data_IF_867257743681
#
_entry.id   IF_867257743681
#
_cell.length_a   1.000
_cell.length_b   1.000
_cell.length_c   1.000
_cell.angle_alpha   90.00
_cell.angle_beta   90.00
_cell.angle_gamma   90.00
#
_symmetry.space_group_name_H-M   'P 1'
#
loop_
_entity.id
_entity.type
_entity.pdbx_description
1 polymer ?
#
# COMPACT_ATOMS: atom_id res chain seq x y z
N UNK A 1 17.52 21.93 45.94
CA UNK A 1 16.49 21.26 45.58
C UNK A 1 15.60 21.26 44.63
N UNK A 2 15.57 22.56 43.96
CA UNK A 2 15.53 23.19 42.62
C UNK A 2 15.57 22.83 41.32
N UNK A 3 17.12 22.22 41.75
CA UNK A 3 17.37 21.73 40.20
C UNK A 3 17.60 20.58 40.10
N UNK A 4 17.06 19.32 41.03
CA UNK A 4 16.90 18.37 40.98
C UNK A 4 15.76 17.85 40.69
N UNK A 5 14.83 18.93 40.70
CA UNK A 5 13.34 19.00 40.40
C UNK A 5 13.23 18.87 38.68
N UNK A 6 13.95 20.23 38.39
CA UNK A 6 14.29 20.39 36.88
C UNK A 6 13.81 19.35 35.76
N UNK A 7 15.33 18.24 36.94
CA UNK A 7 16.12 17.45 35.72
C UNK A 7 14.98 16.54 35.73
N UNK A 8 14.36 16.23 36.84
CA UNK A 8 13.72 14.81 36.37
C UNK A 8 12.34 15.19 35.68
N UNK A 9 12.03 16.50 34.93
CA UNK A 9 10.73 17.13 34.43
C UNK A 9 11.27 17.02 32.62
N UNK A 10 12.39 16.94 32.89
CA UNK A 10 13.16 16.95 31.28
C UNK A 10 13.10 15.40 30.76
N UNK A 11 13.99 14.61 31.86
CA UNK A 11 13.62 13.10 31.40
C UNK A 11 12.22 12.38 30.76
N UNK A 12 11.55 13.08 31.89
CA UNK A 12 9.87 12.38 31.28
C UNK A 12 9.36 12.85 29.81
N UNK A 13 9.59 13.98 29.58
CA UNK A 13 9.60 14.46 28.12
C UNK A 13 10.17 14.19 26.75
N UNK A 14 11.29 13.22 26.71
CA UNK A 14 11.79 12.32 26.04
C UNK A 14 11.36 11.41 25.21
N UNK A 15 10.79 10.54 26.06
CA UNK A 15 10.01 9.64 26.16
C UNK A 15 8.94 9.55 25.04
N UNK A 16 8.42 10.43 24.62
CA UNK A 16 7.24 10.71 23.83
C UNK A 16 6.94 11.03 22.51
N UNK A 17 8.47 10.84 21.86
CA UNK A 17 8.82 10.38 20.19
C UNK A 17 8.59 9.37 20.10
N UNK A 18 7.58 8.72 19.91
CA UNK A 18 7.04 7.28 19.43
C UNK A 18 6.57 7.84 17.94
N UNK A 19 7.36 7.23 17.08
CA UNK A 19 7.25 7.02 15.89
C UNK A 19 5.85 5.94 15.34
N UNK A 20 4.80 7.00 15.12
CA UNK A 20 3.68 6.00 14.77
C UNK A 20 4.01 5.43 13.15
N UNK A 21 4.21 4.71 12.72
CA UNK A 21 4.63 3.78 11.13
C UNK A 21 3.48 3.28 10.94
N UNK A 22 2.37 3.44 10.12
CA UNK A 22 1.28 3.38 10.16
C UNK A 22 1.30 1.30 9.24
N UNK A 23 0.71 0.56 9.87
CA UNK A 23 0.69 -0.87 9.29
C UNK A 23 0.26 -1.32 7.95
N UNK A 24 1.11 -1.84 7.28
CA UNK A 24 0.32 -2.02 5.65
C UNK A 24 -0.76 -2.27 5.62
N UNK A 25 -1.45 -3.31 6.88
CA UNK A 25 -2.42 -3.64 6.53
C UNK A 25 -3.30 -2.62 6.96
N UNK A 26 -3.22 -2.04 7.56
CA UNK A 26 -4.19 -1.01 7.84
C UNK A 26 -4.38 0.29 7.32
N UNK A 27 -3.71 0.82 6.54
CA UNK A 27 -4.01 1.79 5.95
C UNK A 27 -5.44 1.89 5.30
N UNK A 28 -5.78 3.18 5.69
CA UNK A 28 -7.15 3.36 5.16
C UNK A 28 -7.62 3.46 3.88
N UNK A 29 -8.91 2.71 3.34
CA UNK A 29 -8.30 2.21 2.02
C UNK A 29 -10.21 2.94 1.29
N UNK A 30 -9.88 3.64 0.24
CA UNK A 30 -11.14 4.06 -0.80
C UNK A 30 -11.30 3.06 -2.21
N UNK A 31 -12.71 3.06 -2.07
CA UNK A 31 -13.10 2.56 -4.09
C UNK A 31 -11.67 3.29 -5.34
N UNK A 32 -11.54 2.07 -6.06
CA UNK A 32 -11.17 2.72 -7.47
C UNK A 32 -12.12 2.93 -8.53
N UNK A 33 -11.92 4.04 -8.81
CA UNK A 33 -13.33 4.13 -9.85
C UNK A 33 -12.75 3.70 -11.33
N UNK A 34 -13.61 2.69 -12.06
CA UNK A 34 -13.75 2.83 -13.26
C UNK A 34 -12.49 1.00 -13.70
N UNK A 35 -11.77 0.52 -12.11
CA UNK A 35 -10.46 -0.17 -12.37
C UNK A 35 -11.35 -1.38 -12.87
N UNK A 36 -10.62 -2.80 -13.33
CA UNK A 36 -11.65 -4.40 -14.04
C UNK A 36 -11.43 -4.93 -12.44
N UNK A 37 -12.06 -5.55 -12.30
CA UNK A 37 -12.51 -6.61 -11.16
C UNK A 37 -11.13 -7.04 -10.58
N UNK A 38 -10.22 -7.56 -11.94
CA UNK A 38 -9.30 -7.98 -11.57
C UNK A 38 -7.91 -7.44 -12.57
N UNK A 39 -6.95 -7.48 -12.07
CA UNK A 39 -5.73 -7.46 -12.94
C UNK A 39 -5.36 -8.82 -13.83
N UNK A 40 -4.64 -8.97 -14.36
CA UNK A 40 -3.83 -10.30 -14.86
C UNK A 40 -2.31 -10.23 -14.25
N UNK A 41 -1.66 -11.81 -14.64
CA UNK A 41 -0.37 -11.66 -14.87
C UNK A 41 -0.15 -11.38 -16.62
N UNK A 42 1.13 -11.19 -17.11
CA UNK A 42 1.76 -11.62 -17.99
C UNK A 42 1.47 -12.92 -18.39
N UNK A 43 1.77 -13.42 -19.91
CA UNK A 43 1.49 -14.61 -20.51
C UNK A 43 2.64 -15.14 -20.08
N UNK A 44 2.30 -16.15 -19.59
CA UNK A 44 3.49 -17.49 -19.23
C UNK A 44 3.69 -17.03 -17.64
N UNK A 45 3.40 -16.42 -16.85
CA UNK A 45 3.29 -16.19 -15.50
C UNK A 45 1.95 -16.58 -14.79
N UNK A 46 1.90 -16.79 -13.98
CA UNK A 46 0.46 -17.41 -13.28
C UNK A 46 0.84 -16.94 -11.64
N UNK A 47 -0.50 -16.54 -11.11
CA UNK A 47 -0.45 -15.65 -9.77
C UNK A 47 0.05 -16.87 -8.86
N UNK A 48 0.62 -16.89 -7.36
CA UNK A 48 1.19 -17.39 -6.27
C UNK A 48 0.90 -17.40 -5.21
N UNK A 49 0.43 -18.34 -4.58
CA UNK A 49 0.15 -18.11 -2.79
C UNK A 49 0.62 -17.70 -2.31
N UNK A 50 2.34 -17.62 -2.83
CA UNK A 50 3.27 -17.39 -1.56
C UNK A 50 3.51 -15.23 -1.86
N UNK A 51 3.11 -15.14 -2.78
CA UNK A 51 3.91 -13.82 -3.26
C UNK A 51 3.19 -13.00 -4.29
N UNK A 52 3.24 -11.68 -4.34
CA UNK A 52 2.52 -11.07 -5.17
C UNK A 52 3.30 -10.80 -6.37
N UNK A 53 2.59 -10.76 -7.89
CA UNK A 53 3.41 -11.01 -9.13
C UNK A 53 3.23 -9.08 -9.57
N UNK A 54 4.31 -8.71 -9.85
CA UNK A 54 4.91 -7.81 -10.38
C UNK A 54 5.63 -8.01 -12.20
N UNK A 55 5.38 -6.90 -13.23
CA UNK A 55 4.06 -6.31 -12.81
C UNK A 55 2.48 -7.06 -13.12
N UNK A 56 1.73 -6.02 -12.84
CA UNK A 56 0.44 -7.18 -13.28
C UNK A 56 -0.40 -6.56 -14.47
N UNK A 57 -1.56 -6.46 -15.28
CA UNK A 57 -1.72 -5.90 -16.58
C UNK A 57 -3.59 -5.75 -16.27
N UNK A 58 -3.90 -4.80 -16.93
CA UNK A 58 -5.37 -4.11 -17.51
C UNK A 58 -5.67 -4.91 -18.36
N UNK A 59 -6.93 -5.71 -17.96
CA UNK A 59 -7.11 -7.09 -19.28
C UNK A 59 -8.11 -6.06 -20.09
N UNK A 60 -8.41 -5.03 -19.72
CA UNK A 60 -9.34 -4.00 -20.70
C UNK A 60 -8.40 -3.01 -21.35
N UNK A 61 -7.21 -2.75 -21.64
CA UNK A 61 -6.32 -1.91 -22.45
C UNK A 61 -5.10 -2.58 -22.59
N UNK A 62 -4.20 -3.29 -21.63
CA UNK A 62 -2.92 -4.11 -21.25
C UNK A 62 -2.51 -3.21 -20.35
N UNK A 63 -2.36 -2.33 -19.84
CA UNK A 63 -1.55 -1.16 -19.36
C UNK A 63 -1.52 -1.93 -18.21
N UNK A 64 0.16 -1.66 -17.89
CA UNK A 64 1.11 -2.47 -17.18
C UNK A 64 1.37 -1.66 -15.41
N UNK A 65 0.87 -2.08 -14.38
CA UNK A 65 0.90 -1.61 -13.16
C UNK A 65 2.24 -2.29 -12.02
N UNK A 66 2.94 -1.50 -11.50
CA UNK A 66 4.31 -2.06 -11.10
C UNK A 66 4.33 -2.28 -9.38
N UNK A 67 4.30 -2.95 -8.83
CA UNK A 67 4.21 -3.76 -7.55
C UNK A 67 5.22 -2.05 -6.38
N UNK A 68 4.77 -1.66 -5.35
CA UNK A 68 5.37 -0.80 -4.84
C UNK A 68 6.13 -1.53 -3.04
N UNK A 69 4.73 -2.26 -2.70
CA UNK A 69 5.12 -3.18 -1.89
C UNK A 69 4.43 -4.02 -1.34
N UNK A 70 5.01 -5.02 -0.75
CA UNK A 70 4.09 -6.21 -0.39
C UNK A 70 3.99 -6.57 0.83
N UNK A 71 2.98 -7.64 1.25
CA UNK A 71 2.59 -8.47 2.83
C UNK A 71 1.48 -9.15 2.55
N UNK A 72 1.45 -10.14 3.25
CA UNK A 72 0.23 -10.97 3.53
C UNK A 72 -0.53 -10.98 2.44
N UNK A 73 -0.13 -11.20 1.83
CA UNK A 73 -0.92 -11.45 0.36
C UNK A 73 -1.52 -10.25 -0.24
N UNK A 74 -1.29 -9.73 0.00
CA UNK A 74 -1.64 -8.62 -0.60
C UNK A 74 -0.88 -7.54 -1.33
N UNK A 75 -0.67 -6.67 -2.21
CA UNK A 75 0.26 -5.82 -3.07
C UNK A 75 -0.04 -4.52 -2.86
N UNK A 76 0.63 -3.29 -2.82
CA UNK A 76 0.56 -1.96 -3.02
C UNK A 76 1.25 -1.53 -4.41
N UNK A 77 0.48 -1.37 -5.69
CA UNK A 77 0.67 -1.66 -6.86
C UNK A 77 0.81 0.44 -7.30
N UNK A 78 1.81 0.92 -8.04
CA UNK A 78 1.46 2.23 -9.04
C UNK A 78 1.27 1.84 -10.28
N UNK A 79 0.15 2.48 -10.40
CA UNK A 79 -0.85 3.21 -11.61
C UNK A 79 -0.10 4.20 -12.07
N UNK A 80 0.21 4.30 -13.44
CA UNK A 80 0.29 5.57 -14.29
C UNK A 80 -1.13 6.40 -13.87
N UNK A 81 -0.94 7.89 -13.23
CA UNK A 81 -1.34 9.03 -12.90
C UNK A 81 -2.83 8.99 -13.92
N UNK A 82 -3.78 9.66 -13.70
CA UNK A 82 -4.95 9.91 -14.05
C UNK A 82 -5.95 8.52 -14.32
N UNK A 83 -5.31 7.27 -13.98
CA UNK A 83 -6.25 6.41 -14.31
C UNK A 83 -6.69 5.75 -12.72
N UNK A 84 -8.29 5.16 -12.92
CA UNK A 84 -8.88 4.99 -11.98
C UNK A 84 -9.28 6.17 -10.60
N UNK A 85 -9.41 6.70 -10.72
CA UNK A 85 -9.72 8.11 -9.75
C UNK A 85 -8.22 7.92 -8.84
N UNK A 86 -7.54 7.77 -9.12
CA UNK A 86 -5.71 7.87 -8.45
C UNK A 86 -4.77 9.60 -8.51
N UNK A 87 -4.55 9.29 -7.26
CA UNK A 87 -3.89 10.67 -6.42
C UNK A 87 -2.28 10.50 -6.89
N UNK A 88 -1.44 11.69 -7.08
CA UNK A 88 -0.11 11.19 -7.35
C UNK A 88 0.35 10.53 -5.70
N UNK A 89 -0.26 10.24 -4.51
CA UNK A 89 0.68 10.14 -3.36
C UNK A 89 -0.59 8.81 -2.99
N UNK A 90 -0.73 8.08 -4.27
CA UNK A 90 -1.96 6.94 -3.80
C UNK A 90 -1.22 5.31 -4.35
N UNK A 91 -1.64 4.23 -3.87
CA UNK A 91 -1.30 3.24 -4.88
C UNK A 91 -2.74 2.06 -4.67
N UNK A 92 -2.57 1.20 -5.45
CA UNK A 92 -4.22 0.47 -5.69
C UNK A 92 -3.72 -0.73 -4.69
N UNK A 93 -4.69 -1.16 -4.59
CA UNK A 93 -4.27 -2.44 -3.90
C UNK A 93 -4.45 -3.58 -3.89
N UNK A 94 -3.77 -4.82 -3.96
CA UNK A 94 -4.90 -5.65 -5.20
C UNK A 94 -4.29 -6.93 -4.10
N UNK A 95 -4.98 -8.09 -4.52
CA UNK A 95 -5.75 -9.55 -4.09
C UNK A 95 -4.41 -10.25 -4.54
N UNK A 96 -3.14 -11.06 -4.44
CA UNK A 96 -1.93 -11.64 -5.01
C UNK A 96 -2.17 -12.92 -5.57
N UNK A 97 -3.40 -13.47 -4.51
CA UNK A 97 -3.90 -14.98 -5.41
C UNK A 97 -4.25 -14.52 -6.34
N UNK A 98 -5.43 -13.84 -6.23
CA UNK A 98 -6.40 -13.36 -7.48
C UNK A 98 -6.29 -12.48 -8.59
N UNK A 99 -5.44 -11.53 -8.36
CA UNK A 99 -5.63 -10.40 -8.79
C UNK A 99 -6.90 -9.35 -8.73
N UNK A 100 -7.73 -9.77 -7.51
CA UNK A 100 -8.67 -8.78 -7.17
C UNK A 100 -8.03 -7.25 -6.76
N UNK A 101 -8.86 -6.51 -7.12
CA UNK A 101 -8.50 -4.92 -6.99
C UNK A 101 -9.75 -5.19 -5.38
N UNK A 102 -8.95 -4.49 -4.58
CA UNK A 102 -9.21 -4.09 -3.13
C UNK A 102 -9.68 -2.57 -2.44
N UNK A 103 -8.51 -1.84 -3.13
CA UNK A 103 -9.18 -0.62 -3.95
C UNK A 103 -7.99 0.30 -3.44
N UNK A 104 -8.10 1.75 -2.98
CA UNK A 104 -6.86 2.77 -3.01
C UNK A 104 -6.39 3.42 -1.85
N UNK A 105 -5.19 2.96 -1.63
CA UNK A 105 -4.78 3.63 -0.10
C UNK A 105 -3.66 4.69 -0.52
N UNK A 106 -3.13 5.21 0.84
CA UNK A 106 -2.34 6.11 0.92
C UNK A 106 -0.92 5.29 0.40
N UNK A 107 0.12 5.94 -0.17
CA UNK A 107 1.44 5.73 0.32
C UNK A 107 2.18 5.66 1.01
#
# INVERSE_FOLDING_TARGET
MKKVFIAALMVILLAAFGCSSQSFATKSMRTADDAPEFFTTKPGMEFSETGCRSPLMDPNDGSEIIMVESGRGIGDYRVRSGKYGMRDNELLRIDCQTGKVLGIVKK
#
